data_IF_244958570905
#
_entry.id   IF_244958570905
#
_cell.length_a   1.000
_cell.length_b   1.000
_cell.length_c   1.000
_cell.angle_alpha   90.00
_cell.angle_beta   90.00
_cell.angle_gamma   90.00
#
_symmetry.space_group_name_H-M   'P 1'
#
loop_
_entity.id
_entity.type
_entity.pdbx_description
1 polymer ?
#
# COMPACT_ATOMS: atom_id res chain seq x y z
N UNK A 1 -37.53 -20.61 9.75
CA UNK A 1 -36.45 -21.15 9.58
C UNK A 1 -36.24 -21.11 7.81
N UNK A 2 -34.89 -20.08 7.53
CA UNK A 2 -34.37 -19.57 6.75
C UNK A 2 -33.38 -20.56 6.07
N UNK A 3 -34.37 -21.68 5.17
CA UNK A 3 -32.56 -22.63 4.48
C UNK A 3 -31.77 -21.69 3.42
N UNK A 4 -30.33 -21.76 4.37
CA UNK A 4 -29.23 -20.71 3.37
C UNK A 4 -29.23 -21.81 2.33
N UNK A 5 -29.62 -21.80 0.86
CA UNK A 5 -29.20 -22.39 -0.33
C UNK A 5 -27.69 -21.89 -0.59
N UNK A 6 -26.82 -22.81 0.17
CA UNK A 6 -25.67 -23.16 -0.38
C UNK A 6 -25.62 -23.43 -1.78
N UNK A 7 -24.63 -22.87 -2.95
CA UNK A 7 -24.02 -22.93 -4.15
C UNK A 7 -22.53 -23.15 -3.80
N UNK A 8 -22.55 -24.28 -4.66
CA UNK A 8 -21.05 -24.88 -4.71
C UNK A 8 -20.51 -23.83 -6.32
N UNK A 9 -19.80 -22.83 -6.20
CA UNK A 9 -18.84 -22.34 -7.29
C UNK A 9 -17.35 -22.78 -7.54
N UNK A 10 -16.78 -23.55 -8.90
CA UNK A 10 -15.79 -23.41 -8.74
C UNK A 10 -15.33 -22.29 -10.05
N UNK A 11 -14.50 -21.30 -9.26
CA UNK A 11 -13.76 -20.44 -9.96
C UNK A 11 -12.53 -21.30 -10.74
N UNK A 12 -11.92 -20.71 -12.43
CA UNK A 12 -11.34 -21.06 -12.85
C UNK A 12 -10.52 -19.90 -13.15
N UNK A 13 -9.33 -19.88 -13.30
CA UNK A 13 -8.30 -18.76 -13.88
C UNK A 13 -8.42 -18.27 -15.40
N UNK A 14 -8.89 -17.34 -15.61
CA UNK A 14 -8.76 -17.00 -17.07
C UNK A 14 -8.23 -17.31 -18.14
N UNK A 15 -6.41 -17.49 -17.61
CA UNK A 15 -5.45 -17.68 -18.42
C UNK A 15 -4.50 -18.89 -18.29
N UNK A 16 -5.07 -20.02 -17.53
CA UNK A 16 -4.64 -21.63 -17.45
C UNK A 16 -5.36 -22.76 -17.10
N UNK A 17 -7.38 -22.17 -17.31
CA UNK A 17 -8.00 -22.78 -16.90
C UNK A 17 -8.10 -23.55 -15.81
N UNK A 18 -7.14 -22.98 -14.56
CA UNK A 18 -6.70 -24.02 -13.65
C UNK A 18 -7.76 -23.80 -12.26
N UNK A 19 -8.61 -24.75 -11.89
CA UNK A 19 -9.01 -24.51 -10.38
C UNK A 19 -8.20 -23.46 -9.84
N UNK A 20 -8.65 -22.68 -9.57
CA UNK A 20 -7.99 -21.36 -8.74
C UNK A 20 -8.60 -21.30 -7.26
N UNK A 21 -9.77 -21.73 -6.64
CA UNK A 21 -10.90 -21.78 -5.52
C UNK A 21 -11.89 -22.77 -5.86
N UNK A 22 -11.93 -23.58 -5.16
CA UNK A 22 -13.00 -24.56 -4.79
C UNK A 22 -13.98 -24.18 -3.50
N UNK A 23 -15.39 -23.48 -3.13
CA UNK A 23 -15.74 -22.88 -2.05
C UNK A 23 -17.50 -22.77 -2.18
N UNK A 24 -17.89 -22.16 -1.56
CA UNK A 24 -19.32 -22.15 -0.44
C UNK A 24 -19.20 -20.27 -1.19
N UNK A 25 -20.51 -19.90 -1.81
CA UNK A 25 -20.62 -18.88 -2.23
C UNK A 25 -21.51 -18.53 -1.28
N UNK A 26 -21.42 -17.22 -0.77
CA UNK A 26 -22.76 -16.20 0.42
C UNK A 26 -22.76 -15.19 -0.69
N UNK A 27 -24.11 -14.94 -0.90
CA UNK A 27 -24.92 -13.85 -1.32
C UNK A 27 -24.48 -13.20 -2.98
N UNK A 28 -23.80 -14.40 -3.73
CA UNK A 28 -23.54 -14.60 -4.99
C UNK A 28 -22.13 -13.98 -4.83
N UNK A 29 -21.51 -13.37 -4.26
CA UNK A 29 -20.05 -13.28 -3.72
C UNK A 29 -18.71 -14.62 -3.48
N UNK A 30 -17.83 -14.69 -3.67
CA UNK A 30 -17.01 -15.41 -3.17
C UNK A 30 -16.52 -15.51 -1.81
N UNK A 31 -16.67 -15.54 -0.58
CA UNK A 31 -15.63 -15.39 0.59
C UNK A 31 -14.61 -15.32 0.89
N UNK A 32 -13.71 -14.64 0.59
CA UNK A 32 -12.56 -14.85 1.15
C UNK A 32 -12.03 -14.98 2.82
N UNK A 33 -12.37 -16.57 3.02
CA UNK A 33 -12.45 -16.98 4.34
C UNK A 33 -11.01 -16.68 4.82
N UNK A 34 -10.10 -15.77 5.20
CA UNK A 34 -9.03 -15.46 6.45
C UNK A 34 -8.87 -16.63 7.16
N UNK A 35 -8.29 -17.48 7.01
CA UNK A 35 -8.06 -18.49 7.56
C UNK A 35 -7.08 -18.40 9.27
N UNK A 36 -7.63 -17.60 9.93
CA UNK A 36 -7.66 -17.54 11.27
C UNK A 36 -8.73 -17.34 11.79
N UNK A 37 -9.55 -18.37 12.75
CA UNK A 37 -10.90 -17.69 13.50
C UNK A 37 -10.81 -17.31 15.12
N UNK A 38 -9.67 -16.50 14.94
CA UNK A 38 -9.84 -15.81 15.80
C UNK A 38 -9.32 -14.46 16.18
N UNK A 39 -9.59 -13.20 16.08
CA UNK A 39 -9.61 -11.82 16.19
C UNK A 39 -9.29 -11.33 14.91
N UNK A 40 -11.20 -11.02 14.84
CA UNK A 40 -11.14 -9.78 13.69
C UNK A 40 -10.50 -8.51 14.38
N UNK A 41 -9.38 -8.19 14.39
CA UNK A 41 -8.74 -7.30 14.63
C UNK A 41 -7.32 -6.69 14.34
N UNK A 42 -7.40 -7.34 12.93
CA UNK A 42 -6.04 -7.02 12.02
C UNK A 42 -6.28 -6.47 10.61
N UNK A 43 -7.65 -6.06 10.61
CA UNK A 43 -7.71 -4.68 9.42
C UNK A 43 -6.98 -3.82 9.36
N UNK A 44 -5.74 -3.93 9.63
CA UNK A 44 -4.79 -3.16 9.52
C UNK A 44 -4.87 -3.10 7.83
N UNK A 45 -5.80 -2.25 7.72
CA UNK A 45 -5.91 -1.25 5.92
C UNK A 45 -5.23 -0.06 6.61
N UNK A 46 -3.66 -0.13 5.94
CA UNK A 46 -2.84 1.67 5.87
C UNK A 46 -2.76 1.50 7.90
N UNK A 47 -1.69 1.28 8.51
CA UNK A 47 -1.26 1.98 9.18
C UNK A 47 -0.91 3.31 9.14
N UNK A 48 -1.71 4.13 9.05
CA UNK A 48 -1.53 6.07 9.01
C UNK A 48 -0.20 6.26 9.72
N UNK A 49 1.03 5.83 9.31
CA UNK A 49 2.58 5.73 9.66
C UNK A 49 2.48 7.32 8.86
N UNK A 50 2.17 8.33 9.53
CA UNK A 50 2.93 9.71 9.04
C UNK A 50 4.44 9.93 8.45
N UNK A 51 4.10 9.85 6.73
CA UNK A 51 5.52 9.73 6.49
C UNK A 51 6.32 10.42 6.73
N UNK A 52 8.09 10.39 6.89
CA UNK A 52 8.98 11.23 6.94
C UNK A 52 8.48 12.26 5.96
N UNK A 53 9.05 12.89 6.04
CA UNK A 53 9.62 14.00 4.92
C UNK A 53 10.67 13.65 3.85
N UNK A 54 11.23 12.65 4.05
CA UNK A 54 11.89 11.62 3.34
C UNK A 54 11.08 10.82 2.59
N UNK A 55 10.34 10.17 3.12
CA UNK A 55 9.04 9.25 2.11
C UNK A 55 8.72 10.36 1.26
N UNK A 56 8.08 11.87 1.80
CA UNK A 56 7.34 12.94 1.01
C UNK A 56 8.54 12.90 0.00
N UNK A 57 9.71 13.08 -0.11
CA UNK A 57 10.90 13.45 -1.13
C UNK A 57 10.82 12.50 -1.95
N UNK A 58 10.59 11.06 -1.60
CA UNK A 58 10.75 10.28 -2.65
C UNK A 58 9.64 9.79 -3.66
N UNK A 59 8.56 10.58 -3.16
CA UNK A 59 6.69 10.22 -3.74
C UNK A 59 6.59 11.36 -4.25
N UNK A 60 6.75 13.13 -4.54
CA UNK A 60 7.08 14.16 -4.91
C UNK A 60 8.16 13.94 -6.01
N UNK A 61 8.99 13.15 -6.23
CA UNK A 61 9.85 12.70 -7.47
C UNK A 61 10.43 13.54 -7.49
N UNK A 62 11.76 13.29 -5.79
CA UNK A 62 13.02 13.67 -5.45
C UNK A 62 12.90 15.42 -5.70
N UNK A 63 12.07 16.76 -5.19
CA UNK A 63 11.78 17.83 -5.06
C UNK A 63 13.38 18.14 -3.95
N UNK A 64 13.64 19.62 -3.64
CA UNK A 64 14.30 20.06 -2.96
C UNK A 64 13.79 19.93 -1.75
N UNK A 65 14.01 19.33 -0.44
CA UNK A 65 13.74 19.39 0.80
C UNK A 65 12.72 20.38 1.65
N UNK A 66 13.28 21.79 0.76
CA UNK A 66 12.30 23.22 1.31
C UNK A 66 11.44 23.22 0.64
N UNK A 67 11.45 22.78 -0.94
CA UNK A 67 9.97 22.61 -1.58
C UNK A 67 8.97 21.62 -0.33
N UNK A 68 9.75 20.55 -0.70
CA UNK A 68 8.86 19.59 0.41
C UNK A 68 8.36 19.92 1.53
N UNK A 69 8.95 20.69 2.33
CA UNK A 69 8.74 21.02 3.79
C UNK A 69 7.62 22.58 3.20
N UNK A 70 7.61 23.29 2.22
CA UNK A 70 6.49 24.29 2.03
C UNK A 70 5.36 23.46 1.48
N UNK A 71 5.10 22.66 0.70
CA UNK A 71 4.29 21.86 0.05
C UNK A 71 3.86 21.14 1.04
N UNK A 72 4.09 20.72 1.99
CA UNK A 72 4.11 19.50 3.29
C UNK A 72 2.94 20.65 4.48
N UNK A 73 3.60 22.44 3.83
CA UNK A 73 3.03 23.14 5.12
C UNK A 73 1.55 23.37 4.68
N UNK A 74 1.89 23.93 3.55
CA UNK A 74 0.83 24.93 2.82
C UNK A 74 -0.75 23.66 2.64
N UNK A 75 -0.52 22.22 2.30
CA UNK A 75 -1.35 21.53 2.55
C UNK A 75 -1.61 21.01 3.76
N UNK A 76 -1.12 21.04 4.79
CA UNK A 76 -1.51 20.67 6.18
C UNK A 76 -1.49 18.92 6.10
N UNK A 77 -0.62 18.45 5.46
CA UNK A 77 -0.76 17.06 5.69
C UNK A 77 0.65 16.60 6.80
N UNK A 78 0.21 15.40 7.15
CA UNK A 78 0.74 14.84 8.61
C UNK A 78 1.85 14.70 8.27
N UNK A 79 3.34 14.57 8.26
CA UNK A 79 4.30 14.14 8.35
C UNK A 79 5.43 14.34 9.68
N UNK A 80 6.03 13.64 9.53
CA UNK A 80 6.74 13.75 11.05
C UNK A 80 8.71 13.89 10.02
N UNK A 81 9.13 14.90 11.04
CA UNK A 81 10.52 15.86 10.69
C UNK A 81 11.34 14.20 11.49
N UNK A 82 11.46 14.15 9.89
CA UNK A 82 12.65 13.01 9.83
C UNK A 82 14.04 13.88 9.75
N UNK A 83 15.28 13.47 10.09
CA UNK A 83 16.66 14.15 9.85
C UNK A 83 16.89 14.20 8.25
N UNK A 84 17.37 15.11 7.96
CA UNK A 84 17.43 15.09 6.73
C UNK A 84 18.51 13.75 5.92
N UNK A 85 17.77 13.08 5.61
CA UNK A 85 18.92 11.82 4.85
C UNK A 85 18.99 12.11 3.57
N UNK A 86 20.23 11.90 2.86
CA UNK A 86 21.10 12.21 1.72
C UNK A 86 20.23 11.08 1.04
N UNK A 87 19.67 11.45 -0.22
CA UNK A 87 18.77 10.43 -0.82
C UNK A 87 19.82 10.01 -2.02
N UNK A 88 20.41 8.87 -2.26
CA UNK A 88 21.21 7.91 -3.13
C UNK A 88 20.56 8.68 -4.66
N UNK A 89 19.63 8.37 -4.95
CA UNK A 89 19.29 8.86 -6.31
C UNK A 89 19.24 10.23 -6.37
N UNK A 90 19.36 11.31 -5.49
CA UNK A 90 19.98 12.34 -5.74
C UNK A 90 21.52 12.94 -6.02
N UNK A 91 21.77 12.24 -5.38
CA UNK A 91 23.55 12.23 -4.73
C UNK A 91 23.93 11.49 -6.04
N UNK A 92 23.65 10.50 -6.94
CA UNK A 92 24.07 9.99 -7.89
C UNK A 92 23.48 10.40 -9.61
N UNK A 93 22.42 11.09 -9.30
CA UNK A 93 21.89 12.16 -10.13
C UNK A 93 23.50 13.80 -10.12
N UNK A 94 23.91 14.00 -8.84
CA UNK A 94 24.57 14.92 -8.74
C UNK A 94 26.03 15.00 -8.89
N UNK A 95 26.26 13.27 -9.06
CA UNK A 95 27.78 13.09 -9.13
C UNK A 95 28.40 13.93 -9.85
N UNK A 96 28.09 13.89 -11.39
CA UNK A 96 28.61 13.93 -12.51
C UNK A 96 28.98 15.69 -12.24
N UNK A 97 28.36 16.48 -11.14
CA UNK A 97 28.72 17.54 -11.11
C UNK A 97 30.01 18.09 -9.79
N UNK A 98 30.67 16.97 -9.42
CA UNK A 98 31.84 16.68 -8.92
C UNK A 98 33.37 17.09 -9.52
N UNK A 99 34.21 17.43 -9.03
CA UNK A 99 35.44 17.48 -9.71
C UNK A 99 36.05 16.48 -9.31
N UNK A 100 36.51 15.81 -10.49
CA UNK A 100 37.65 15.21 -10.54
C UNK A 100 39.22 15.08 -9.70
#
# INVERSE_FOLDING_TARGET
>A
MAVIRYTRQVELDLATRKVILRGKCEGGLYPLISSSSSSWSNKQALSVTKPSSAKWHSRLGHPSLVIVKHVLSKNNLPYESSVESICDACQQAKSHQLPY
#
